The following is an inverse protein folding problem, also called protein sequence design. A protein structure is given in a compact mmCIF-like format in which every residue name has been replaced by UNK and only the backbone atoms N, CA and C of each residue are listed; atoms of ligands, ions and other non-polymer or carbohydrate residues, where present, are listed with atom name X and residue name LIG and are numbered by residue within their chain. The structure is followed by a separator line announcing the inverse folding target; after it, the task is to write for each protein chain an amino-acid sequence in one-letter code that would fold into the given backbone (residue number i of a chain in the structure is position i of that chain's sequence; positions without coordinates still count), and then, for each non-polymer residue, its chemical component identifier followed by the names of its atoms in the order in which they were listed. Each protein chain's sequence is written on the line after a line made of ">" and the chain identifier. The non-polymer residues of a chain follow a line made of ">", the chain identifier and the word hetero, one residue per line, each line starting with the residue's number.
data_IF_535520763170
#
_entry.id   IF_535520763170
#
_cell.length_a   1.000
_cell.length_b   1.000
_cell.length_c   1.000
_cell.angle_alpha   90.00
_cell.angle_beta   90.00
_cell.angle_gamma   90.00
#
_symmetry.space_group_name_H-M   'P 1'
#
loop_
_entity.id
_entity.type
_entity.pdbx_description
1 polymer ?
#
# COMPACT_ATOMS: atom_id res chain seq x y z
N UNK A 1 33.77 -6.82 -24.87
CA UNK A 1 33.18 -7.65 -24.55
C UNK A 1 32.09 -7.05 -23.71
N UNK A 2 30.60 -7.46 -24.31
CA UNK A 2 29.64 -7.22 -23.60
C UNK A 2 29.59 -8.56 -22.43
N UNK A 3 29.68 -8.22 -21.34
CA UNK A 3 29.89 -9.10 -20.13
C UNK A 3 27.92 -10.08 -20.49
N UNK A 4 28.09 -11.02 -20.49
CA UNK A 4 26.44 -11.70 -20.48
C UNK A 4 25.75 -10.86 -19.45
N UNK A 5 25.33 -10.34 -18.81
CA UNK A 5 24.33 -9.84 -18.09
C UNK A 5 23.32 -10.88 -17.98
N UNK A 6 23.58 -12.00 -17.02
CA UNK A 6 22.51 -12.98 -16.44
C UNK A 6 21.08 -12.11 -16.61
N UNK A 7 20.34 -12.74 -17.41
CA UNK A 7 18.92 -12.20 -17.83
C UNK A 7 17.93 -13.13 -16.54
N UNK A 8 16.78 -12.06 -16.33
CA UNK A 8 15.85 -12.94 -15.13
C UNK A 8 14.82 -12.80 -15.77
N UNK A 9 14.49 -13.85 -15.61
CA UNK A 9 12.67 -14.26 -15.96
C UNK A 9 12.27 -14.33 -14.55
N UNK A 10 11.02 -13.50 -14.55
CA UNK A 10 10.60 -13.35 -12.95
C UNK A 10 8.99 -13.53 -13.13
N UNK A 11 9.16 -14.40 -12.04
CA UNK A 11 6.91 -14.96 -11.97
C UNK A 11 6.64 -14.63 -10.73
N UNK A 12 5.90 -13.58 -11.16
CA UNK A 12 5.18 -12.74 -10.04
C UNK A 12 4.32 -13.80 -9.48
N UNK A 13 3.41 -14.17 -8.49
CA UNK A 13 2.61 -14.94 -8.01
C UNK A 13 2.17 -14.16 -7.07
N UNK A 14 0.91 -13.41 -7.51
CA UNK A 14 0.30 -12.73 -6.49
C UNK A 14 -1.08 -12.92 -6.48
N UNK A 15 -1.45 -12.80 -5.23
CA UNK A 15 -2.90 -13.21 -4.51
C UNK A 15 -3.67 -11.74 -4.51
N UNK A 16 -3.62 -10.88 -5.75
CA UNK A 16 -4.07 -9.41 -5.51
C UNK A 16 -5.48 -10.02 -6.28
N UNK A 17 -6.25 -9.16 -5.84
CA UNK A 17 -7.55 -9.27 -7.26
C UNK A 17 -8.79 -7.93 -6.54
N UNK A 18 -7.60 -6.96 -6.45
CA UNK A 18 -8.30 -5.14 -6.54
C UNK A 18 -9.15 -4.53 -7.55
N UNK A 19 -10.16 -3.98 -6.99
CA UNK A 19 -10.88 -2.89 -8.32
C UNK A 19 -10.13 -2.55 -9.19
N UNK A 20 -9.13 -2.05 -8.73
CA UNK A 20 -8.14 -0.54 -9.79
C UNK A 20 -6.51 -1.40 -9.29
N UNK A 21 -5.85 -1.20 -10.55
CA UNK A 21 -4.58 -1.51 -10.18
C UNK A 21 -3.69 -1.30 -9.30
N UNK A 22 -3.57 -0.01 -9.09
CA UNK A 22 -2.81 0.76 -7.84
C UNK A 22 -1.04 0.14 -7.98
N UNK A 23 -0.92 1.42 -7.00
CA UNK A 23 0.82 1.50 -6.67
C UNK A 23 1.67 0.18 -6.68
N UNK A 24 0.99 -1.09 -6.57
CA UNK A 24 1.40 -2.46 -6.11
C UNK A 24 1.76 -3.06 -7.81
N UNK A 25 1.11 -2.66 -8.85
CA UNK A 25 1.29 -3.32 -9.72
C UNK A 25 2.07 -2.39 -10.17
N UNK A 26 2.34 -1.10 -10.78
CA UNK A 26 3.34 0.05 -11.11
C UNK A 26 4.97 -0.38 -10.55
N UNK A 27 4.73 -1.05 -9.05
CA UNK A 27 6.24 -1.31 -8.62
C UNK A 27 6.78 -2.92 -9.28
N UNK A 28 6.00 -3.53 -9.52
CA UNK A 28 6.62 -4.52 -10.56
C UNK A 28 6.74 -4.56 -11.90
N UNK A 29 5.94 -3.13 -12.60
CA UNK A 29 6.16 -3.30 -14.28
C UNK A 29 7.88 -1.84 -13.60
N UNK A 30 7.99 -1.53 -12.78
CA UNK A 30 9.09 -0.80 -12.85
C UNK A 30 10.33 -2.04 -12.72
N UNK A 31 10.55 -3.29 -12.64
CA UNK A 31 11.77 -3.97 -12.73
C UNK A 31 11.89 -3.97 -14.36
N UNK A 32 10.95 -3.94 -15.38
CA UNK A 32 11.40 -3.80 -16.57
C UNK A 32 11.65 -2.79 -17.38
N UNK A 33 10.92 -1.67 -16.70
CA UNK A 33 11.43 -0.13 -17.34
C UNK A 33 12.35 0.03 -16.62
N UNK A 34 13.23 0.10 -15.63
CA UNK A 34 14.64 0.18 -15.50
C UNK A 34 15.49 -0.73 -15.34
N UNK A 35 15.59 -1.95 -15.83
CA UNK A 35 16.49 -3.23 -15.98
C UNK A 35 16.36 -3.82 -17.04
N UNK A 36 16.58 -3.93 -18.23
CA UNK A 36 17.05 -4.31 -19.52
C UNK A 36 17.10 -5.66 -19.60
N UNK A 37 17.26 -5.94 -18.46
CA UNK A 37 17.64 -7.59 -18.36
C UNK A 37 16.52 -8.90 -17.51
N UNK A 38 15.93 -7.81 -17.28
CA UNK A 38 14.47 -8.38 -16.52
C UNK A 38 12.99 -8.28 -17.19
N UNK A 39 12.35 -9.77 -17.72
CA UNK A 39 11.18 -9.95 -17.71
C UNK A 39 10.64 -10.08 -17.00
N UNK A 40 9.43 -9.85 -16.98
CA UNK A 40 7.86 -10.45 -15.87
C UNK A 40 7.16 -11.38 -16.80
N UNK A 41 6.71 -11.82 -15.63
CA UNK A 41 5.76 -13.01 -15.92
C UNK A 41 4.42 -12.74 -14.58
N UNK A 42 3.31 -13.01 -14.93
CA UNK A 42 2.28 -12.54 -13.44
C UNK A 42 1.26 -13.89 -13.43
N UNK A 43 0.87 -14.14 -12.70
CA UNK A 43 -0.25 -15.48 -11.94
C UNK A 43 -0.74 -14.71 -11.22
N UNK A 44 -2.47 -14.59 -11.50
CA UNK A 44 -3.08 -13.82 -10.55
C UNK A 44 -4.03 -15.35 -9.65
N UNK A 45 -5.20 -14.58 -9.05
CA UNK A 45 -5.88 -15.53 -8.41
C UNK A 45 -7.02 -15.82 -8.93
N UNK A 46 -7.89 -17.04 -9.08
CA UNK A 46 -8.80 -17.29 -9.86
C UNK A 46 -10.00 -16.14 -9.77
N UNK A 47 -10.17 -16.29 -8.14
CA UNK A 47 -11.20 -15.31 -8.33
C UNK A 47 -10.94 -14.28 -9.16
N UNK A 48 -10.11 -13.55 -9.61
CA UNK A 48 -10.32 -12.32 -10.36
C UNK A 48 -10.96 -12.56 -11.93
N UNK A 49 -11.05 -13.66 -12.24
CA UNK A 49 -11.88 -13.77 -13.28
C UNK A 49 -13.27 -13.83 -13.17
N UNK A 50 -13.91 -12.78 -14.29
CA UNK A 50 -15.05 -12.14 -14.41
C UNK A 50 -15.10 -11.19 -13.34
N UNK A 51 -14.32 -10.40 -12.62
CA UNK A 51 -14.44 -8.78 -11.81
C UNK A 51 -13.59 -7.86 -12.89
N UNK A 52 -13.42 -6.33 -12.03
CA UNK A 52 -12.82 -5.81 -12.91
C UNK A 52 -11.16 -5.61 -12.80
N UNK A 53 -11.08 -6.47 -11.69
CA UNK A 53 -9.72 -6.94 -11.69
C UNK A 53 -9.16 -7.54 -13.44
N UNK A 54 -10.06 -8.80 -13.39
CA UNK A 54 -9.55 -9.27 -14.91
C UNK A 54 -9.35 -8.14 -16.20
N UNK A 55 -10.03 -6.84 -15.90
CA UNK A 55 -9.79 -6.15 -17.36
C UNK A 55 -8.16 -5.46 -17.01
N UNK A 56 -7.86 -5.26 -15.66
CA UNK A 56 -6.80 -4.78 -15.80
C UNK A 56 -5.60 -5.31 -15.73
N UNK A 57 -5.93 -7.15 -15.58
CA UNK A 57 -5.11 -8.48 -15.85
C UNK A 57 -4.93 -8.41 -17.17
N UNK A 58 -5.45 -8.10 -18.14
CA UNK A 58 -5.46 -8.31 -19.74
C UNK A 58 -4.74 -7.30 -20.04
N UNK A 59 -4.56 -5.79 -19.33
CA UNK A 59 -3.86 -4.87 -19.69
C UNK A 59 -2.67 -4.97 -19.72
N UNK A 60 -1.97 -5.88 -19.02
CA UNK A 60 -0.69 -5.91 -18.63
C UNK A 60 -0.26 -7.10 -19.85
N UNK A 61 -0.78 -7.83 -20.82
CA UNK A 61 -0.43 -8.22 -21.53
C UNK A 61 -0.01 -7.93 -22.63
N UNK A 62 1.57 -7.74 -22.38
CA UNK A 62 2.35 -6.94 -24.31
C UNK A 62 2.95 -8.31 -24.71
N UNK A 63 3.89 -8.00 -25.53
CA UNK A 63 4.89 -8.66 -26.08
C UNK A 63 5.68 -9.42 -25.38
N UNK A 64 6.61 -8.75 -24.39
CA UNK A 64 6.97 -9.59 -23.56
C UNK A 64 6.38 -10.24 -22.29
N UNK A 65 5.49 -9.21 -21.56
CA UNK A 65 4.99 -9.46 -20.78
C UNK A 65 3.62 -10.52 -20.91
N UNK A 66 3.76 -11.51 -20.20
CA UNK A 66 2.50 -12.52 -19.97
C UNK A 66 1.82 -12.45 -18.32
N UNK A 67 0.63 -12.07 -18.94
CA UNK A 67 -0.57 -12.13 -17.53
C UNK A 67 -1.32 -13.50 -17.37
N UNK A 68 -1.33 -14.41 -16.15
CA UNK A 68 -2.08 -15.62 -16.45
C UNK A 68 -2.76 -15.43 -15.01
N UNK A 69 -4.40 -15.84 -15.18
CA UNK A 69 -4.66 -16.10 -13.98
C UNK A 69 -5.06 -17.63 -13.79
N UNK A 70 -5.24 -17.95 -12.45
CA UNK A 70 -5.25 -19.55 -11.73
C UNK A 70 -6.47 -20.25 -12.20
N UNK A 71 -6.67 -21.39 -11.92
CA UNK A 71 -7.92 -21.92 -12.69
C UNK A 71 -8.27 -22.66 -10.62
N UNK A 72 -10.13 -22.94 -10.59
CA UNK A 72 -10.17 -23.44 -9.03
C UNK A 72 -9.52 -24.64 -8.94
N UNK A 73 -8.95 -25.72 -9.87
CA UNK A 73 -8.90 -26.54 -9.52
C UNK A 73 -7.21 -26.98 -9.33
N UNK A 74 -7.08 -27.52 -7.98
CA UNK A 74 -5.24 -27.81 -7.97
C UNK A 74 -4.13 -28.48 -8.79
N UNK A 75 -5.10 -28.99 -9.51
CA UNK A 75 -4.16 -30.15 -10.91
C UNK A 75 -4.01 -29.21 -11.75
N UNK A 76 -5.18 -28.21 -12.02
CA UNK A 76 -5.05 -27.13 -13.44
C UNK A 76 -3.98 -26.17 -13.19
N UNK A 77 -3.82 -25.49 -11.63
CA UNK A 77 -2.88 -24.76 -11.50
C UNK A 77 -1.52 -25.23 -11.00
N UNK A 78 -0.95 -26.64 -11.27
CA UNK A 78 0.10 -27.04 -10.93
C UNK A 78 0.45 -27.73 -12.66
N UNK A 79 -0.26 -28.33 -13.39
CA UNK A 79 -0.29 -27.55 -14.62
C UNK A 79 0.24 -26.77 -15.23
N UNK A 80 -0.44 -25.63 -15.23
CA UNK A 80 0.17 -24.09 -15.27
C UNK A 80 0.77 -23.48 -14.99
N UNK A 81 1.54 -24.07 -13.60
CA UNK A 81 2.79 -23.84 -13.36
C UNK A 81 4.00 -23.84 -13.89
N UNK A 82 3.54 -25.76 -14.55
CA UNK A 82 5.03 -26.15 -14.88
C UNK A 82 4.57 -25.44 -16.59
N UNK A 83 3.46 -25.24 -16.94
CA UNK A 83 3.97 -24.86 -18.49
C UNK A 83 4.66 -22.94 -18.66
N UNK A 84 3.91 -22.59 -17.45
CA UNK A 84 4.74 -21.10 -17.48
C UNK A 84 6.32 -21.38 -16.75
N UNK A 85 6.16 -22.05 -16.24
CA UNK A 85 7.51 -22.31 -15.52
C UNK A 85 8.64 -22.68 -16.71
N UNK A 86 8.30 -23.79 -17.48
CA UNK A 86 9.08 -24.17 -18.84
C UNK A 86 9.06 -23.71 -20.22
N UNK A 87 7.92 -22.89 -20.04
CA UNK A 87 8.05 -22.04 -21.48
C UNK A 87 8.61 -20.66 -21.17
N UNK A 88 8.18 -20.02 -20.10
CA UNK A 88 9.25 -18.95 -20.04
C UNK A 88 10.65 -19.16 -19.34
N UNK A 89 11.13 -19.85 -19.18
CA UNK A 89 12.52 -20.45 -18.68
C UNK A 89 12.56 -19.94 -16.95
N UNK A 90 11.71 -19.35 -16.23
CA UNK A 90 11.37 -19.10 -15.46
C UNK A 90 12.76 -19.02 -14.17
N UNK A 91 13.32 -18.23 -13.59
CA UNK A 91 14.57 -18.54 -12.98
C UNK A 91 14.57 -17.53 -11.99
N UNK A 92 13.29 -16.40 -11.34
CA UNK A 92 13.06 -16.36 -10.24
C UNK A 92 11.54 -16.16 -9.70
N UNK A 93 11.24 -16.14 -8.11
CA UNK A 93 9.64 -16.40 -8.37
C UNK A 93 9.47 -15.39 -7.25
N UNK A 94 8.79 -14.08 -7.43
CA UNK A 94 8.29 -13.18 -6.30
C UNK A 94 6.92 -13.66 -5.59
N UNK A 95 6.72 -13.86 -4.62
CA UNK A 95 5.13 -13.98 -3.87
C UNK A 95 5.02 -12.61 -3.24
N UNK A 96 3.66 -12.53 -3.52
CA UNK A 96 2.97 -11.39 -2.89
C UNK A 96 1.53 -11.30 -2.26
N UNK A 97 1.33 -11.21 -1.21
CA UNK A 97 0.41 -11.90 -0.64
C UNK A 97 0.37 -13.07 -0.25
N UNK A 98 -0.65 -13.78 0.66
CA UNK A 98 -0.38 -15.13 0.83
C UNK A 98 -1.37 -16.47 0.61
N UNK A 99 -1.05 -16.94 -0.78
CA UNK A 99 -1.92 -18.24 -0.28
C UNK A 99 -0.77 -19.52 -0.33
N UNK A 100 -1.26 -20.07 0.98
CA UNK A 100 -0.54 -21.08 0.91
C UNK A 100 -0.12 -22.49 0.32
N UNK A 101 -1.56 -22.56 -0.55
CA UNK A 101 -1.34 -23.69 -1.40
C UNK A 101 0.00 -23.73 -2.83
N UNK A 102 -0.11 -22.62 -3.19
CA UNK A 102 0.53 -22.32 -4.36
C UNK A 102 2.07 -22.26 -4.28
N UNK A 103 2.17 -22.43 -2.38
CA UNK A 103 3.56 -22.01 -2.01
C UNK A 103 4.22 -23.32 -2.06
N UNK A 104 3.01 -24.77 -1.99
CA UNK A 104 3.86 -26.08 -1.80
C UNK A 104 4.26 -26.57 -3.54
N UNK A 105 3.24 -26.09 -4.26
CA UNK A 105 3.43 -26.17 -5.61
C UNK A 105 5.04 -25.96 -6.11
N UNK A 106 5.02 -24.73 -5.62
CA UNK A 106 6.23 -23.57 -5.97
C UNK A 106 7.46 -24.68 -5.47
N UNK A 107 7.37 -24.86 -3.93
CA UNK A 107 8.55 -25.61 -3.40
C UNK A 107 8.91 -26.81 -3.61
N UNK A 108 7.55 -27.45 -4.51
CA UNK A 108 7.75 -29.19 -4.67
C UNK A 108 8.69 -28.35 -6.24
N UNK A 109 8.09 -27.95 -7.29
CA UNK A 109 8.74 -27.28 -9.00
C UNK A 109 9.86 -26.96 -8.69
N UNK A 110 10.24 -25.90 -7.85
CA UNK A 110 10.99 -24.74 -8.05
C UNK A 110 12.10 -24.78 -7.23
N UNK A 111 11.98 -26.09 -5.79
CA UNK A 111 13.12 -26.81 -4.98
C UNK A 111 13.34 -24.94 -3.82
N UNK A 112 12.32 -24.36 -3.86
CA UNK A 112 12.86 -22.66 -3.35
C UNK A 112 14.28 -22.41 -3.50
N UNK A 113 15.05 -22.05 -4.50
CA UNK A 113 15.81 -21.59 -4.61
C UNK A 113 15.34 -20.12 -5.86
N UNK A 114 15.82 -18.82 -4.91
CA UNK A 114 15.15 -18.17 -5.80
C UNK A 114 13.89 -17.55 -5.84
N UNK A 115 13.62 -17.84 -4.89
CA UNK A 115 12.19 -17.20 -4.33
C UNK A 115 12.16 -15.98 -3.14
N UNK A 116 11.67 -15.26 -3.72
CA UNK A 116 11.65 -13.74 -2.60
C UNK A 116 10.25 -13.51 -2.40
N UNK A 117 9.90 -13.12 -0.97
CA UNK A 117 8.54 -13.51 -0.19
C UNK A 117 8.01 -12.31 0.22
N UNK A 118 6.85 -11.37 -0.69
CA UNK A 118 6.78 -9.77 0.36
C UNK A 118 5.59 -10.19 1.55
N UNK A 119 5.51 -9.40 2.43
CA UNK A 119 4.67 -9.57 3.55
C UNK A 119 4.16 -7.92 3.02
N UNK A 120 2.99 -7.60 2.86
CA UNK A 120 2.19 -6.51 2.85
C UNK A 120 1.65 -6.08 3.81
N UNK A 121 1.14 -6.83 5.01
CA UNK A 121 0.68 -6.51 5.89
C UNK A 121 1.44 -7.27 7.08
N UNK A 122 0.92 -7.77 8.40
CA UNK A 122 1.48 -8.31 9.55
C UNK A 122 1.64 -9.58 9.27
N UNK A 123 2.80 -10.16 9.76
CA UNK A 123 3.10 -11.62 9.83
C UNK A 123 3.22 -12.21 11.36
N UNK A 124 1.69 -12.99 11.67
CA UNK A 124 1.64 -13.34 12.62
C UNK A 124 1.95 -14.69 12.91
N UNK A 125 2.94 -14.54 14.13
CA UNK A 125 3.23 -16.05 14.42
C UNK A 125 2.06 -17.41 14.63
N UNK A 126 1.96 -18.22 13.55
CA UNK A 126 0.99 -19.30 13.94
C UNK A 126 1.03 -19.96 15.72
N UNK A 127 0.06 -19.46 15.77
CA UNK A 127 0.09 -20.89 17.50
C UNK A 127 0.34 -21.95 17.10
N UNK A 128 -0.09 -23.13 16.42
CA UNK A 128 -0.21 -24.08 16.28
C UNK A 128 0.93 -24.46 15.41
N UNK A 129 2.11 -25.24 16.03
CA UNK A 129 3.29 -25.32 16.24
C UNK A 129 3.72 -26.45 14.65
N UNK A 130 3.02 -27.22 14.41
CA UNK A 130 3.03 -28.19 13.53
C UNK A 130 3.03 -27.49 12.46
N UNK A 131 1.75 -26.64 12.11
CA UNK A 131 1.44 -25.63 11.20
C UNK A 131 2.68 -24.80 10.92
N UNK A 132 3.22 -24.15 12.08
CA UNK A 132 4.32 -23.48 11.99
C UNK A 132 5.62 -23.91 11.35
N UNK A 133 5.75 -25.11 11.58
CA UNK A 133 6.79 -26.22 11.04
C UNK A 133 6.62 -26.46 9.73
N UNK A 134 5.70 -26.85 9.13
CA UNK A 134 4.84 -27.20 8.02
C UNK A 134 5.33 -26.17 7.38
N UNK A 135 4.93 -24.69 7.47
CA UNK A 135 5.52 -23.27 6.64
C UNK A 135 6.62 -23.18 6.64
N UNK A 136 7.34 -23.41 7.77
CA UNK A 136 9.07 -23.26 7.35
C UNK A 136 9.37 -24.12 6.89
N UNK A 137 9.23 -25.25 6.34
CA UNK A 137 9.61 -26.27 5.88
C UNK A 137 9.65 -25.58 4.50
N UNK A 138 8.09 -25.24 4.15
CA UNK A 138 7.63 -24.78 2.55
C UNK A 138 8.60 -23.40 2.14
N UNK A 139 8.84 -22.73 3.32
CA UNK A 139 9.75 -21.42 3.28
C UNK A 139 10.95 -21.54 3.19
N UNK A 140 11.73 -22.79 3.38
CA UNK A 140 13.00 -22.59 3.71
C UNK A 140 13.55 -22.34 2.52
N UNK A 141 14.70 -21.58 2.23
CA UNK A 141 15.38 -20.86 1.56
C UNK A 141 15.23 -20.00 0.75
N UNK A 142 13.60 -19.48 1.13
CA UNK A 142 12.96 -18.09 0.41
C UNK A 142 13.55 -16.88 1.27
N UNK A 143 13.72 -15.73 0.57
CA UNK A 143 14.07 -14.25 1.28
C UNK A 143 12.67 -13.62 1.57
N UNK A 144 12.88 -13.39 3.13
CA UNK A 144 11.59 -12.53 3.11
C UNK A 144 11.77 -11.25 3.45
N UNK A 145 10.57 -10.46 2.67
CA UNK A 145 10.86 -8.89 2.92
C UNK A 145 9.53 -8.29 3.12
N UNK A 146 10.00 -7.71 4.40
CA UNK A 146 8.54 -6.65 4.52
C UNK A 146 8.04 -5.76 3.57
N UNK A 147 7.18 -4.97 3.27
CA UNK A 147 7.32 -3.96 3.13
C UNK A 147 7.25 -2.39 3.93
N UNK A 148 7.73 -2.58 5.31
CA UNK A 148 8.36 -1.93 6.22
C UNK A 148 9.50 -2.22 7.09
N UNK A 149 10.14 -1.08 7.54
CA UNK A 149 10.58 -2.19 8.46
C UNK A 149 10.15 -2.62 9.96
N UNK A 150 8.49 -2.31 10.26
CA UNK A 150 8.18 -2.99 11.30
C UNK A 150 7.83 -4.00 10.67
N UNK A 151 7.37 -4.45 9.58
CA UNK A 151 6.92 -5.48 9.00
C UNK A 151 8.01 -6.46 8.97
N UNK A 152 9.64 -6.20 8.64
CA UNK A 152 10.55 -6.76 8.27
C UNK A 152 10.97 -7.23 9.91
N UNK A 153 10.96 -6.29 10.72
CA UNK A 153 10.83 -6.62 12.23
C UNK A 153 10.09 -7.94 12.29
N UNK A 154 9.40 -7.55 12.56
CA UNK A 154 7.99 -8.83 12.80
C UNK A 154 8.33 -10.20 12.49
N UNK A 155 8.30 -9.85 11.05
CA UNK A 155 8.76 -11.39 9.94
C UNK A 155 9.77 -12.04 11.13
N UNK A 156 11.02 -11.06 11.22
CA UNK A 156 12.48 -11.98 12.44
C UNK A 156 12.22 -12.15 13.55
N UNK A 157 11.17 -11.82 14.39
CA UNK A 157 10.54 -12.25 15.40
C UNK A 157 9.50 -13.32 15.37
N UNK A 158 8.68 -13.34 14.64
CA UNK A 158 8.54 -14.75 13.99
C UNK A 158 8.26 -16.15 13.73
N UNK A 159 10.26 -15.44 12.74
CA UNK A 159 10.42 -16.49 11.73
C UNK A 159 12.19 -16.10 12.12
N UNK A 160 12.91 -16.45 13.52
CA UNK A 160 13.97 -15.70 13.62
C UNK A 160 15.19 -16.46 13.16
N UNK A 161 14.47 -18.15 11.77
CA UNK A 161 15.89 -19.10 11.22
C UNK A 161 16.01 -18.27 9.65
N UNK A 162 15.19 -17.56 8.96
CA UNK A 162 14.81 -16.68 8.04
C UNK A 162 15.82 -15.56 8.16
N UNK A 163 16.40 -15.33 6.73
CA UNK A 163 16.67 -14.02 6.05
C UNK A 163 15.75 -12.80 5.64
N UNK A 164 15.21 -11.98 6.95
CA UNK A 164 14.34 -10.88 6.38
C UNK A 164 14.68 -9.38 6.13
N UNK A 165 14.44 -9.36 5.13
CA UNK A 165 14.75 -7.76 4.65
C UNK A 165 13.84 -6.57 4.68
N UNK A 166 14.08 -5.57 4.46
CA UNK A 166 12.89 -4.20 4.02
C UNK A 166 13.37 -3.52 2.81
N UNK A 167 12.15 -3.71 2.02
CA UNK A 167 11.94 -2.73 0.75
C UNK A 167 10.73 -2.15 0.64
N UNK A 168 10.88 -0.50 1.43
CA UNK A 168 9.34 -0.15 1.38
C UNK A 168 8.74 0.27 0.02
N UNK A 169 7.57 0.34 -0.08
CA UNK A 169 6.94 -0.14 -1.01
C UNK A 169 6.97 1.40 -2.09
N UNK A 170 7.08 1.29 -3.15
CA UNK A 170 6.97 3.01 -3.87
C UNK A 170 5.69 3.04 -4.31
N UNK A 171 5.58 4.29 -5.00
CA UNK A 171 4.60 5.16 -5.66
C UNK A 171 4.71 5.49 -6.98
N UNK A 172 3.74 5.51 -7.82
CA UNK A 172 3.93 5.75 -9.04
C UNK A 172 3.07 7.29 -8.67
N UNK A 173 3.79 8.39 -8.62
CA UNK A 173 3.33 9.52 -8.58
C UNK A 173 3.18 10.25 -9.36
N UNK A 174 3.41 10.50 -11.49
CA UNK A 174 2.49 10.89 -11.90
C UNK A 174 0.98 10.62 -12.20
N UNK A 175 0.71 9.19 -11.51
CA UNK A 175 -0.74 9.50 -11.57
C UNK A 175 -1.58 10.26 -11.02
N UNK A 176 -0.76 11.10 -9.96
CA UNK A 176 -1.25 11.96 -9.00
C UNK A 176 -1.49 12.85 -9.66
N UNK A 177 -0.71 13.55 -10.79
CA UNK A 177 -1.12 14.68 -11.49
C UNK A 177 -2.12 14.69 -12.79
N UNK A 178 -2.84 13.59 -12.72
CA UNK A 178 -4.08 13.67 -13.81
C UNK A 178 -5.25 13.95 -12.68
N UNK A 179 -5.37 15.22 -12.55
CA UNK A 179 -6.93 16.16 -12.23
C UNK A 179 -8.02 15.99 -12.58
N UNK A 180 -9.24 16.07 -11.78
CA UNK A 180 -10.47 16.18 -12.38
C UNK A 180 -10.43 17.74 -12.17
N UNK A 181 -11.56 18.03 -12.95
CA UNK A 181 -11.72 19.73 -12.19
C UNK A 181 -12.41 19.47 -10.91
N UNK A 182 -11.96 20.56 -9.70
CA UNK A 182 -12.61 20.47 -8.49
C UNK A 182 -12.49 21.89 -8.30
N UNK A 183 -13.47 22.15 -6.74
CA UNK A 183 -13.30 23.70 -5.94
C UNK A 183 -12.82 23.22 -4.53
N UNK A 184 -12.20 24.29 -4.14
CA UNK A 184 -12.13 23.96 -2.97
C UNK A 184 -13.18 24.39 -2.12
N UNK A 185 -13.39 23.43 -0.93
CA UNK A 185 -14.14 24.17 -0.13
C UNK A 185 -13.72 25.26 0.92
N UNK A 186 -15.21 26.26 1.18
CA UNK A 186 -14.61 27.48 1.86
C UNK A 186 -14.45 26.79 3.20
N UNK A 187 -13.10 28.21 4.15
CA UNK A 187 -12.74 27.35 5.24
C UNK A 187 -11.56 26.03 5.14
N UNK A 188 -11.61 25.35 5.47
CA UNK A 188 -10.37 24.61 6.42
C UNK A 188 -10.98 23.05 5.29
N UNK A 189 -10.39 22.24 4.89
CA UNK A 189 -10.85 21.09 4.29
C UNK A 189 -9.83 19.75 4.81
N UNK A 190 -10.47 19.14 4.90
CA UNK A 190 -9.99 17.86 5.74
C UNK A 190 -9.74 16.59 4.56
N UNK A 191 -8.94 16.23 4.45
CA UNK A 191 -9.65 14.45 3.74
C UNK A 191 -8.94 13.18 4.51
N UNK A 192 -9.49 11.87 4.56
CA UNK A 192 -9.02 11.20 5.36
C UNK A 192 -9.69 9.54 4.88
N UNK A 193 -8.82 8.73 4.45
CA UNK A 193 -9.59 7.45 4.36
C UNK A 193 -10.32 6.34 4.97
N UNK A 194 -11.51 6.27 4.73
CA UNK A 194 -12.75 5.42 5.48
C UNK A 194 -12.73 4.20 5.07
N UNK A 195 -12.27 3.41 4.09
CA UNK A 195 -12.95 2.28 3.64
C UNK A 195 -12.77 1.38 4.63
N UNK A 196 -11.97 1.18 6.06
CA UNK A 196 -12.16 0.20 6.66
C UNK A 196 -12.41 1.05 8.18
N UNK A 197 -13.12 1.82 8.11
CA UNK A 197 -13.45 3.05 9.10
C UNK A 197 -13.14 2.62 10.56
N UNK A 198 -13.07 1.57 11.08
CA UNK A 198 -12.39 1.25 12.38
C UNK A 198 -11.01 1.30 12.15
N UNK A 199 -10.47 0.32 11.35
CA UNK A 199 -8.98 0.30 11.29
C UNK A 199 -8.25 1.64 11.08
N UNK A 200 -8.95 2.71 10.18
CA UNK A 200 -8.59 3.91 10.00
C UNK A 200 -8.93 5.18 10.49
N UNK A 201 -9.65 4.56 11.84
CA UNK A 201 -9.82 5.79 13.03
C UNK A 201 -10.71 6.46 12.56
N UNK A 202 -12.06 6.91 11.59
CA UNK A 202 -12.12 7.45 11.41
C UNK A 202 -13.24 8.14 12.54
N UNK A 203 -13.74 7.46 13.67
CA UNK A 203 -14.44 7.69 14.90
C UNK A 203 -13.38 8.60 15.70
N UNK A 204 -11.93 8.94 15.36
CA UNK A 204 -10.67 9.75 16.31
C UNK A 204 -10.55 10.86 15.58
N UNK A 205 -10.67 10.52 14.24
CA UNK A 205 -10.81 11.87 13.18
C UNK A 205 -12.34 12.75 13.62
N UNK A 206 -13.57 12.05 13.72
CA UNK A 206 -14.52 12.83 13.91
C UNK A 206 -14.72 13.87 15.44
N UNK A 207 -14.47 12.74 16.52
CA UNK A 207 -14.41 13.04 17.91
C UNK A 207 -13.00 14.34 18.06
N UNK A 208 -11.91 14.41 17.61
CA UNK A 208 -10.87 15.35 17.53
C UNK A 208 -11.23 16.49 16.82
N UNK A 209 -11.88 15.81 15.70
CA UNK A 209 -12.53 17.71 14.66
C UNK A 209 -13.71 18.07 15.34
N UNK A 210 -14.01 17.78 15.75
CA UNK A 210 -16.18 18.13 16.48
C UNK A 210 -15.55 19.24 17.56
N UNK A 211 -14.75 19.65 18.14
CA UNK A 211 -14.64 20.51 18.98
C UNK A 211 -13.35 21.77 18.38
N UNK A 212 -12.65 21.18 17.52
CA UNK A 212 -12.40 22.42 16.11
C UNK A 212 -13.48 23.52 14.93
N UNK A 213 -14.18 22.58 14.65
CA UNK A 213 -15.46 22.48 13.57
C UNK A 213 -15.54 24.08 13.25
N UNK A 214 -16.70 24.76 14.49
CA UNK A 214 -17.47 25.71 13.80
C UNK A 214 -15.88 27.38 14.33
N UNK A 215 -15.09 26.62 15.29
CA UNK A 215 -13.76 27.60 15.34
C UNK A 215 -13.13 28.08 13.88
N UNK A 216 -12.93 26.87 13.10
CA UNK A 216 -11.76 26.94 11.56
C UNK A 216 -12.76 26.61 10.81
N UNK A 217 -14.51 26.72 10.50
CA UNK A 217 -15.11 26.17 9.49
C UNK A 217 -14.51 25.11 8.85
N UNK A 218 -14.59 24.21 9.64
CA UNK A 218 -14.00 22.75 9.02
C UNK A 218 -14.91 22.29 8.26
N UNK A 219 -14.72 21.25 7.11
CA UNK A 219 -15.25 20.50 6.62
C UNK A 219 -14.52 18.86 6.42
N UNK A 220 -14.67 18.11 7.14
CA UNK A 220 -14.25 16.94 7.23
C UNK A 220 -14.81 15.81 5.76
N UNK A 221 -13.68 15.82 4.62
CA UNK A 221 -14.39 14.36 4.31
C UNK A 221 -13.76 13.25 3.62
N UNK A 222 -14.99 12.28 3.87
CA UNK A 222 -14.12 10.85 4.09
C UNK A 222 -14.68 10.11 2.67
N UNK A 223 -13.40 9.75 1.97
CA UNK A 223 -13.76 8.57 1.14
C UNK A 223 -13.70 7.25 1.91
N UNK A 224 -15.36 6.87 2.05
CA UNK A 224 -15.61 5.75 2.65
C UNK A 224 -16.26 4.42 1.77
N UNK A 225 -16.44 4.50 0.42
CA UNK A 225 -16.53 3.51 -0.82
C UNK A 225 -18.08 2.56 -0.20
N UNK A 226 -17.85 1.47 0.29
CA UNK A 226 -18.57 0.32 0.34
C UNK A 226 -19.22 0.71 2.06
N UNK A 227 -18.58 1.29 2.57
CA UNK A 227 -18.76 1.88 3.86
C UNK A 227 -19.64 2.93 4.60
N UNK A 228 -20.07 3.79 3.84
CA UNK A 228 -20.65 5.00 3.67
C UNK A 228 -21.70 4.95 4.65
N UNK A 229 -22.52 3.82 4.43
CA UNK A 229 -23.85 4.07 5.54
C UNK A 229 -23.50 3.83 7.23
N UNK A 230 -22.24 2.89 7.38
CA UNK A 230 -22.00 2.50 8.32
C UNK A 230 -21.33 3.88 8.97
N UNK A 231 -20.70 4.38 8.36
CA UNK A 231 -19.33 5.99 8.75
C UNK A 231 -20.45 6.64 9.35
N UNK A 232 -21.94 6.86 8.34
CA UNK A 232 -22.96 7.87 8.40
C UNK A 232 -23.70 8.00 10.18
N UNK A 233 -23.39 6.54 10.12
CA UNK A 233 -23.95 5.92 11.48
C UNK A 233 -23.17 5.93 12.58
N UNK A 234 -22.20 5.77 12.53
CA UNK A 234 -20.97 6.37 13.62
C UNK A 234 -20.95 7.70 13.56
N UNK A 235 -21.10 8.97 12.49
CA UNK A 235 -21.28 9.91 13.32
C UNK A 235 -22.36 10.67 13.76
N UNK A 236 -23.48 9.96 13.32
CA UNK A 236 -24.61 10.35 14.03
C UNK A 236 -24.70 9.83 15.54
N UNK A 237 -23.71 8.77 16.05
CA UNK A 237 -23.54 8.23 17.26
C UNK A 237 -22.55 8.80 17.93
N UNK A 238 -21.92 9.46 17.34
CA UNK A 238 -20.78 10.71 18.31
C UNK A 238 -21.51 12.55 18.20
N UNK A 239 -21.98 12.65 17.34
CA UNK A 239 -22.30 13.59 16.96
C UNK A 239 -23.93 14.30 17.57
N UNK A 240 -24.91 13.12 17.34
CA UNK A 240 -26.28 13.43 17.10
C UNK A 240 -26.42 14.24 15.78
N UNK A 241 -27.22 15.34 16.07
CA UNK A 241 -27.56 15.57 14.57
C UNK A 241 -26.86 16.56 13.62
N UNK A 242 -25.40 17.12 14.62
CA UNK A 242 -24.96 18.36 14.07
C UNK A 242 -23.91 17.30 13.09
N UNK A 243 -23.85 17.01 11.65
CA UNK A 243 -22.86 16.01 10.81
C UNK A 243 -22.79 16.85 9.64
N UNK A 244 -23.31 18.31 9.25
CA UNK A 244 -23.51 18.54 7.78
C UNK A 244 -22.15 18.76 7.30
N UNK A 245 -21.09 19.34 8.67
CA UNK A 245 -19.92 19.52 8.04
C UNK A 245 -19.11 18.23 7.77
N UNK A 246 -19.37 16.73 7.68
CA UNK A 246 -19.07 15.29 7.05
C UNK A 246 -19.50 15.48 5.59
N UNK A 247 -18.46 15.23 4.92
CA UNK A 247 -18.97 14.90 3.26
C UNK A 247 -18.37 13.54 3.10
N UNK A 248 -18.89 12.66 2.07
CA UNK A 248 -18.44 11.87 1.99
C UNK A 248 -18.45 11.34 0.42
N UNK A 249 -17.08 11.04 0.05
CA UNK A 249 -16.90 10.93 -1.05
C UNK A 249 -16.62 9.86 -1.70
N UNK A 250 -17.32 9.15 -3.29
CA UNK A 250 -17.31 8.07 -3.94
C UNK A 250 -15.69 8.08 -4.23
N UNK A 251 -15.47 6.61 -4.70
CA UNK A 251 -14.47 6.41 -4.82
C UNK A 251 -13.95 6.72 -6.20
N UNK A 252 -12.61 6.84 -6.27
CA UNK A 252 -12.63 7.61 -7.65
C UNK A 252 -10.46 6.92 -8.31
N UNK A 253 -10.61 6.65 -9.82
CA UNK A 253 -9.17 6.81 -10.06
C UNK A 253 -8.33 7.93 -10.24
N UNK A 254 -8.72 9.30 -10.23
CA UNK A 254 -7.84 10.69 -9.50
C UNK A 254 -8.20 10.92 -8.62
N UNK A 255 -7.04 10.27 -7.25
CA UNK A 255 -7.47 10.34 -6.04
C UNK A 255 -6.37 11.69 -5.70
N UNK A 256 -5.56 11.82 -7.01
CA UNK A 256 -4.70 13.56 -6.79
C UNK A 256 -5.58 14.63 -6.71
N UNK A 257 -6.92 14.51 -7.47
CA UNK A 257 -8.20 15.60 -7.35
C UNK A 257 -8.49 15.71 -5.71
N UNK A 258 -8.84 14.66 -4.94
CA UNK A 258 -9.27 14.63 -3.47
C UNK A 258 -8.24 15.42 -2.71
N UNK A 259 -6.81 14.93 -2.74
CA UNK A 259 -5.98 15.19 -2.13
C UNK A 259 -5.51 16.79 -2.27
N UNK A 260 -5.65 17.40 -3.78
CA UNK A 260 -5.14 19.05 -3.89
C UNK A 260 -6.59 20.02 -3.74
N UNK A 261 -7.96 19.40 -3.41
CA UNK A 261 -8.85 20.10 -2.81
C UNK A 261 -9.00 19.95 -1.50
N UNK A 262 -8.46 19.27 -0.69
CA UNK A 262 -8.04 18.95 0.66
C UNK A 262 -6.58 20.27 0.94
N UNK A 263 -7.24 20.86 2.30
CA UNK A 263 -5.58 21.57 3.03
C UNK A 263 -5.12 20.51 4.05
N UNK A 264 -5.28 19.37 4.83
CA UNK A 264 -4.84 18.30 5.54
C UNK A 264 -5.41 17.43 5.01
N UNK A 265 -4.11 15.93 5.38
CA UNK A 265 -4.85 15.29 5.20
C UNK A 265 -4.69 14.01 6.75
N UNK A 266 -6.00 13.12 7.04
CA UNK A 266 -5.65 12.78 8.30
C UNK A 266 -5.72 11.24 8.05
N UNK A 267 -4.51 10.79 8.96
CA UNK A 267 -4.19 9.26 9.00
C UNK A 267 -4.53 8.98 10.76
N UNK A 268 -5.33 8.68 11.20
CA UNK A 268 -5.58 8.39 12.46
C UNK A 268 -5.57 7.05 12.45
N UNK A 269 -4.82 5.99 12.16
CA UNK A 269 -4.89 4.64 11.49
C UNK A 269 -4.70 3.75 13.07
N UNK A 270 -5.15 2.50 13.43
CA UNK A 270 -4.91 1.67 14.41
C UNK A 270 -3.82 0.55 13.79
N UNK A 271 -3.59 0.77 12.67
CA UNK A 271 -3.15 -0.35 12.15
C UNK A 271 -2.23 0.28 10.75
N UNK A 272 -1.31 0.36 10.10
CA UNK A 272 -0.78 0.47 8.64
C UNK A 272 0.58 0.27 8.36
N UNK A 273 0.73 -0.73 7.81
CA UNK A 273 1.93 -1.51 6.80
C UNK A 273 2.86 -0.67 6.47
N UNK A 274 2.22 0.56 5.79
CA UNK A 274 3.67 1.31 5.12
C UNK A 274 2.72 2.86 5.56
N UNK A 275 1.86 3.02 4.76
CA UNK A 275 0.99 4.50 5.05
C UNK A 275 0.87 5.13 3.27
N UNK A 276 0.25 4.65 2.29
CA UNK A 276 0.36 4.90 0.82
C UNK A 276 -0.25 6.17 0.91
N UNK A 277 -1.05 6.49 1.59
CA UNK A 277 -2.31 7.78 1.34
C UNK A 277 -1.68 8.91 2.09
N UNK A 278 -0.63 8.96 3.22
CA UNK A 278 0.39 9.95 3.73
C UNK A 278 1.11 10.16 2.98
N UNK A 279 1.95 9.34 2.10
CA UNK A 279 3.05 9.43 1.23
C UNK A 279 2.38 10.60 -0.24
N UNK A 280 1.43 9.90 -0.60
CA UNK A 280 -0.04 10.67 -1.70
C UNK A 280 -0.39 12.01 -1.07
N UNK A 281 -0.74 12.16 -0.19
CA UNK A 281 -1.04 13.68 0.40
C UNK A 281 0.35 14.96 0.43
N UNK A 282 1.63 14.20 0.87
CA UNK A 282 2.21 15.06 1.37
C UNK A 282 2.99 15.19 -0.57
N UNK A 283 2.71 14.35 -1.45
CA UNK A 283 3.20 14.67 -2.48
C UNK A 283 2.29 15.85 -3.52
N UNK A 284 0.80 15.45 -3.14
CA UNK A 284 -0.04 16.38 -3.17
C UNK A 284 -0.01 17.75 -2.95
N UNK A 285 0.80 18.32 -1.85
CA UNK A 285 1.19 19.47 -0.85
C UNK A 285 -0.18 19.40 0.42
N UNK A 286 -0.27 18.21 1.10
CA UNK A 286 -1.04 18.33 1.91
C UNK A 286 0.09 18.68 3.31
N UNK A 287 -0.46 19.17 4.05
CA UNK A 287 -0.31 18.98 5.51
C UNK A 287 -1.33 17.87 6.16
N UNK A 288 -0.24 17.18 6.87
CA UNK A 288 -0.48 16.07 7.17
C UNK A 288 -0.60 15.32 8.83
N UNK A 289 -1.64 14.62 9.39
CA UNK A 289 -2.09 14.07 10.96
C UNK A 289 -1.85 12.95 10.98
N UNK A 290 -0.47 12.32 11.51
CA UNK A 290 -0.63 10.69 11.77
C UNK A 290 -0.53 10.63 12.76
N UNK A 291 -1.27 9.34 12.62
CA UNK A 291 -0.64 8.24 14.50
C UNK A 291 1.01 7.59 14.26
N UNK A 292 0.86 7.46 15.38
CA UNK A 292 2.53 6.41 15.29
C UNK A 292 2.27 5.37 15.25
N UNK A 293 2.08 4.54 14.17
CA UNK A 293 1.43 2.96 13.81
C UNK A 293 2.41 1.91 13.06
N UNK A 294 2.49 1.18 13.41
CA UNK A 294 3.64 0.21 12.78
C UNK A 294 4.18 0.81 11.70
N UNK A 295 3.93 0.91 10.36
CA UNK A 295 5.05 1.04 9.03
C UNK A 295 4.75 2.22 8.89
N UNK A 296 3.22 3.13 9.50
CA UNK A 296 3.11 4.74 8.87
C UNK A 296 3.86 5.47 10.15
N UNK A 297 4.12 5.02 11.35
CA UNK A 297 5.77 5.25 12.28
C UNK A 297 6.81 5.78 11.71
N UNK A 298 7.30 4.61 10.50
CA UNK A 298 8.37 4.73 10.14
C UNK A 298 8.61 5.46 9.02
N UNK A 299 7.86 6.07 8.56
CA UNK A 299 8.09 7.64 7.60
C UNK A 299 8.66 8.46 8.10
N UNK A 300 9.66 8.49 6.92
CA UNK A 300 10.84 9.74 7.05
C UNK A 300 10.25 10.97 6.90
N UNK A 301 8.94 11.71 7.79
CA UNK A 301 8.46 12.96 7.64
C UNK A 301 8.69 13.84 8.09
N UNK A 302 9.32 14.87 8.16
CA UNK A 302 9.83 16.02 9.18
C UNK A 302 8.48 17.00 9.31
N UNK A 303 7.78 17.30 8.68
CA UNK A 303 6.68 18.10 8.71
C UNK A 303 5.34 17.19 9.14
N UNK A 304 5.49 16.20 9.19
CA UNK A 304 4.41 15.73 9.88
C UNK A 304 3.85 16.00 11.08
N UNK A 305 2.42 16.15 11.65
CA UNK A 305 1.93 16.61 12.91
C UNK A 305 1.47 15.13 13.17
N UNK A 306 2.56 14.56 14.00
CA UNK A 306 2.93 12.87 14.80
C UNK A 306 1.95 12.91 16.24
N UNK A 307 0.54 11.95 16.39
CA UNK A 307 0.45 11.65 17.40
C UNK A 307 0.49 10.48 18.09
N UNK A 308 0.16 9.75 19.40
CA UNK A 308 0.15 8.44 19.54
C UNK A 308 -1.28 8.15 18.92
N UNK A 309 -1.32 7.18 18.88
CA UNK A 309 -2.65 6.56 18.57
C UNK A 309 -3.71 6.37 19.58
N UNK A 310 -5.17 6.09 19.30
CA UNK A 310 -5.98 6.24 20.29
C UNK A 310 -5.86 7.71 21.10
N UNK A 311 -4.84 8.05 21.16
CA UNK A 311 -5.03 9.83 22.01
C UNK A 311 -5.63 10.78 21.07
N UNK A 312 -7.42 11.03 21.08
CA UNK A 312 -7.62 11.93 21.15
C UNK A 312 -7.08 13.39 21.11
N UNK A 313 -6.79 13.79 22.37
CA UNK A 313 -6.81 15.08 22.97
C UNK A 313 -5.40 15.52 22.03
N UNK A 314 -4.60 14.38 21.97
CA UNK A 314 -3.15 14.83 21.16
C UNK A 314 -3.45 15.39 19.60
N UNK A 315 -4.09 13.90 18.95
CA UNK A 315 -4.79 14.37 17.74
C UNK A 315 -5.25 15.90 17.25
N UNK A 316 -5.97 16.25 18.39
CA UNK A 316 -6.90 17.71 18.29
C UNK A 316 -5.73 18.84 18.48
N UNK A 317 -4.98 18.54 19.46
CA UNK A 317 -3.93 19.54 19.09
C UNK A 317 -2.53 19.79 18.36
N UNK A 318 -2.41 18.76 17.91
CA UNK A 318 -2.11 18.37 16.42
C UNK A 318 -2.50 18.72 15.14
N UNK A 319 -3.97 18.68 15.33
CA UNK A 319 -4.72 18.94 14.25
C UNK A 319 -4.72 20.22 13.99
N UNK A 320 -5.29 21.40 15.50
CA UNK A 320 -5.36 22.58 15.58
C UNK A 320 -3.62 23.56 15.43
N UNK A 321 -2.63 22.72 15.62
CA UNK A 321 -1.33 23.15 15.23
C UNK A 321 -1.19 23.19 13.86
N UNK A 322 -1.77 22.44 12.56
CA UNK A 322 -1.44 22.21 11.55
C UNK A 322 -2.53 23.08 11.14
N UNK A 323 -3.49 23.51 11.38
CA UNK A 323 -4.37 24.38 10.79
C UNK A 323 -3.69 25.92 11.17
N UNK A 324 -3.34 25.98 11.96
CA UNK A 324 -2.70 27.18 12.48
C UNK A 324 -1.59 27.60 11.76
N UNK A 325 -0.60 26.79 11.42
CA UNK A 325 0.52 26.86 10.50
C UNK A 325 0.35 26.65 8.93
N UNK A 326 -1.20 26.42 8.88
CA UNK A 326 -1.57 26.03 7.13
C UNK A 326 -0.64 27.06 5.94
N UNK A 327 -0.58 28.45 6.41
CA UNK A 327 -0.34 29.06 5.41
C UNK A 327 0.99 29.94 5.92
N UNK A 328 1.62 29.59 6.60
CA UNK A 328 3.02 30.44 6.98
C UNK A 328 4.21 29.73 6.29
N UNK A 329 5.14 31.35 5.78
CA UNK A 329 5.87 30.68 4.90
C UNK A 329 6.95 29.68 5.23
N UNK A 330 7.48 29.23 6.50
CA UNK A 330 7.96 28.25 6.85
C UNK A 330 7.28 26.89 6.22
N UNK A 331 5.90 26.72 6.70
CA UNK A 331 5.18 25.49 6.63
C UNK A 331 5.15 25.49 4.63
N UNK A 332 5.03 26.32 4.04
CA UNK A 332 4.83 26.07 2.48
C UNK A 332 6.24 25.98 1.97
N UNK A 333 7.22 26.09 2.35
CA UNK A 333 8.75 25.70 2.14
C UNK A 333 9.07 24.45 2.53
N UNK A 334 8.37 23.73 3.67
CA UNK A 334 8.68 22.99 3.93
C UNK A 334 8.11 21.44 3.26
N UNK A 335 6.72 21.92 3.22
CA UNK A 335 5.74 20.97 2.13
C UNK A 335 6.48 21.17 0.71
N UNK A 336 7.07 22.00 0.25
CA UNK A 336 7.78 21.73 -1.46
C UNK A 336 9.05 21.02 -1.14
N UNK A 337 9.76 21.08 0.21
CA UNK A 337 11.11 20.03 0.59
C UNK A 337 10.48 18.85 0.88
N UNK A 338 10.01 18.58 1.44
CA UNK A 338 8.77 16.78 1.71
C UNK A 338 8.36 16.48 0.59
N UNK A 339 7.91 17.13 -0.25
CA UNK A 339 7.20 16.38 -1.70
C UNK A 339 8.75 15.93 -2.36
N UNK A 340 9.41 16.73 -2.61
CA UNK A 340 10.93 16.03 -3.31
C UNK A 340 11.16 14.67 -2.28
N UNK A 341 11.98 15.17 -1.39
CA UNK A 341 12.16 14.25 -1.05
C UNK A 341 11.28 12.76 -0.48
N UNK A 342 9.88 13.05 -0.34
CA UNK A 342 9.17 11.91 -0.75
C UNK A 342 9.02 11.19 -2.12
N UNK A 343 9.23 11.91 -3.05
CA UNK A 343 9.16 11.67 -4.54
C UNK A 343 10.99 10.94 -4.94
N UNK A 344 11.88 11.14 -3.98
CA UNK A 344 12.62 10.37 -4.18
C UNK A 344 13.27 9.17 -3.51
N UNK A 345 12.71 9.27 -2.11
CA UNK A 345 12.88 8.22 -1.23
C UNK A 345 11.92 6.57 -1.76
N UNK A 346 10.40 6.87 -1.81
CA UNK A 346 9.99 6.15 -2.21
C UNK A 346 9.24 5.86 -4.20
N UNK A 347 10.47 6.18 -5.39
CA UNK A 347 10.45 6.06 -6.26
C UNK A 347 10.52 4.59 -6.86
N UNK A 348 9.81 4.37 -7.56
CA UNK A 348 10.24 2.96 -8.38
C UNK A 348 10.78 2.55 -9.05
N UNK A 349 12.25 3.27 -8.84
CA UNK A 349 13.26 3.16 -9.76
C UNK A 349 14.32 2.63 -8.09
N UNK A 350 14.16 3.44 -7.08
CA UNK A 350 14.80 2.66 -6.02
C UNK A 350 13.99 1.49 -5.47
N UNK A 351 12.77 1.36 -5.58
CA UNK A 351 12.14 -0.51 -5.64
C UNK A 351 12.61 -1.07 -5.65
N UNK A 352 12.78 -0.99 -7.20
CA UNK A 352 13.31 -1.88 -8.57
C UNK A 352 14.78 -2.51 -8.43
N UNK A 353 15.25 -1.28 -7.89
CA UNK A 353 16.93 -1.42 -7.71
C UNK A 353 16.89 -2.80 -5.97
N UNK A 354 16.27 -2.13 -4.91
CA UNK A 354 16.64 -3.23 -3.96
C UNK A 354 15.95 -4.71 -4.30
N UNK A 355 14.93 -4.67 -4.84
CA UNK A 355 14.85 -5.76 -5.39
C UNK A 355 15.57 -6.85 -6.27
N UNK A 356 15.97 -6.06 -7.49
CA UNK A 356 17.19 -6.91 -8.12
C UNK A 356 18.36 -7.26 -7.24
N UNK A 357 18.81 -6.33 -6.50
CA UNK A 357 19.62 -6.71 -5.45
C UNK A 357 19.60 -7.93 -4.83
N UNK A 358 18.10 -8.74 -4.50
CA UNK A 358 18.28 -9.95 -3.52
C UNK A 358 17.95 -10.66 -4.84
N UNK A 359 17.77 -10.77 -6.35
CA UNK A 359 17.99 -11.97 -7.00
C UNK A 359 19.33 -12.75 -7.41
#
# INVERSE_FOLDING_TARGET
>A
MKTDAKSFHVLHVCDYAALYRGNFIDSLESLETYHDNVENFYLFPARAKGTEAQKWIEDLNSVYTKAYIQEKHIIKNFLLLIKILRRHKINRIVRHFSDGKIDVLIKLLFKGKHVVRFFHCSCPVKKNPIKRKFIEFVWRKNKLVGVSDAIANEIRRAHPKFSSHSIVNAIQFDRLDNLDPFEKAEGVSLLMMGWDYTRKGVDLAIKATQPLQEKYNITLQILGGKNEDKIKELAYSILGENVDWIRYLPPTNNIGTYYRANDIFLSPSRQEAFGYASIEAIYCGNSVVLSKVDGQGELNIDGAYWFESENVEEFRDKLESAIIELNSEEKLLQKEAEKAHVKHIYSLKEWSNKLVDLF
#
